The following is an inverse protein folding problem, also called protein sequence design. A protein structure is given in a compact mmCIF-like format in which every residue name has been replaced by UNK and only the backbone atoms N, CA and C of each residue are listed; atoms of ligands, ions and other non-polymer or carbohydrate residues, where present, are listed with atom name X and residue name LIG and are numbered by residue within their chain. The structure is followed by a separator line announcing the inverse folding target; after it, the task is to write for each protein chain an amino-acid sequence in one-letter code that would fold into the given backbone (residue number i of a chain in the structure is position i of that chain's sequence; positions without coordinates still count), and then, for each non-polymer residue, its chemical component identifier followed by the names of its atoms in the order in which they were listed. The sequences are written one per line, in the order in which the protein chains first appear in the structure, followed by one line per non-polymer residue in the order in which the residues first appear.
data_IF_455946404671
#
_entry.id   IF_455946404671
#
_cell.length_a   1.000
_cell.length_b   1.000
_cell.length_c   1.000
_cell.angle_alpha   90.00
_cell.angle_beta   90.00
_cell.angle_gamma   90.00
#
_symmetry.space_group_name_H-M   'P 1'
#
loop_
_entity.id
_entity.type
_entity.pdbx_description
1 polymer ?
#
# COMPACT_ATOMS: atom_id res chain seq x y z
N UNK A 1 -11.02 5.08 2.99
CA UNK A 1 -9.61 5.32 1.89
C UNK A 1 -8.63 4.45 3.08
N UNK A 2 -7.92 3.99 3.02
CA UNK A 2 -6.61 3.62 3.09
C UNK A 2 -5.47 4.57 2.80
N UNK A 3 -5.10 5.39 3.82
CA UNK A 3 -3.52 6.52 3.95
C UNK A 3 -2.44 6.04 4.60
N UNK A 4 -1.32 6.01 3.24
CA UNK A 4 -0.18 6.18 4.22
C UNK A 4 0.37 7.05 3.72
N UNK A 5 1.16 7.59 4.41
CA UNK A 5 2.45 8.49 4.43
C UNK A 5 3.65 8.23 4.85
N UNK A 6 4.71 8.87 3.71
CA UNK A 6 5.86 8.36 4.41
C UNK A 6 6.46 9.87 4.69
N UNK A 7 7.50 9.54 5.20
CA UNK A 7 8.63 11.46 5.12
C UNK A 7 9.92 10.66 4.39
N UNK A 8 10.13 11.62 3.56
CA UNK A 8 11.00 11.43 2.75
C UNK A 8 12.68 12.17 3.62
N UNK A 9 13.38 11.37 3.07
CA UNK A 9 14.18 12.17 3.75
C UNK A 9 15.20 13.34 2.83
N UNK A 10 15.64 14.29 3.74
CA UNK A 10 16.66 15.35 3.27
C UNK A 10 17.26 15.02 2.05
N UNK A 11 17.24 15.32 1.02
CA UNK A 11 17.97 15.04 -0.58
C UNK A 11 18.16 13.80 -1.20
N UNK A 12 16.45 13.53 -1.11
CA UNK A 12 15.87 12.48 -1.61
C UNK A 12 15.98 12.87 -3.53
N UNK A 13 16.38 12.26 -4.10
CA UNK A 13 16.74 12.97 -5.12
C UNK A 13 17.49 13.59 -5.48
N UNK A 14 19.21 14.10 -4.69
CA UNK A 14 20.00 14.43 -4.83
C UNK A 14 21.16 13.71 -5.77
N UNK A 15 21.43 14.54 -6.82
CA UNK A 15 22.56 13.46 -7.72
C UNK A 15 21.46 12.57 -9.11
N UNK A 16 19.76 12.42 -8.80
CA UNK A 16 18.96 12.48 -9.99
C UNK A 16 19.11 12.95 -11.23
N UNK A 17 19.99 12.22 -11.98
CA UNK A 17 19.63 12.79 -13.30
C UNK A 17 19.16 11.64 -14.07
N UNK A 18 17.57 11.78 -14.21
CA UNK A 18 17.08 10.60 -15.00
C UNK A 18 17.86 10.87 -16.46
N UNK A 19 18.71 10.81 -17.33
CA UNK A 19 18.75 10.72 -18.61
C UNK A 19 17.29 10.45 -18.96
N UNK A 20 16.99 11.27 -19.68
CA UNK A 20 15.64 11.86 -19.96
C UNK A 20 14.74 10.49 -20.51
N UNK A 21 14.35 9.70 -20.20
CA UNK A 21 14.00 8.52 -20.69
C UNK A 21 13.83 7.35 -20.51
N UNK A 22 15.42 7.20 -19.79
CA UNK A 22 16.20 5.94 -19.36
C UNK A 22 15.42 5.06 -18.07
N UNK A 23 15.25 3.87 -18.37
CA UNK A 23 14.50 2.87 -17.46
C UNK A 23 15.50 2.67 -15.96
N UNK A 24 15.18 2.93 -14.88
CA UNK A 24 15.65 3.02 -13.61
C UNK A 24 16.36 1.40 -13.70
N UNK A 25 17.88 1.86 -13.02
CA UNK A 25 18.43 0.32 -12.95
C UNK A 25 18.72 0.01 -11.52
N UNK A 26 17.58 -1.49 -11.07
CA UNK A 26 17.72 -1.69 -10.13
C UNK A 26 16.81 -1.00 -8.81
N UNK A 27 16.55 -1.75 -7.61
CA UNK A 27 15.87 -1.64 -6.66
C UNK A 27 15.56 0.05 -5.99
N UNK A 28 16.89 0.64 -6.05
CA UNK A 28 17.13 1.72 -5.63
C UNK A 28 16.80 2.95 -6.39
N UNK A 29 17.15 2.59 -7.74
CA UNK A 29 16.55 3.64 -8.69
C UNK A 29 14.80 3.53 -8.95
N UNK A 30 14.42 2.19 -9.17
CA UNK A 30 13.15 2.10 -9.07
C UNK A 30 12.07 3.02 -8.16
N UNK A 31 12.43 2.73 -7.01
CA UNK A 31 11.90 3.18 -5.55
C UNK A 31 11.67 4.77 -5.34
N UNK A 32 13.16 5.63 -5.89
CA UNK A 32 13.33 6.86 -6.09
C UNK A 32 12.32 7.36 -7.39
N UNK A 33 12.63 6.55 -8.69
CA UNK A 33 11.93 7.12 -9.81
C UNK A 33 9.89 7.10 -9.10
N UNK A 34 9.75 6.27 -8.47
CA UNK A 34 8.66 5.87 -8.15
C UNK A 34 8.27 7.30 -7.30
N UNK A 35 9.15 7.77 -6.15
CA UNK A 35 8.74 8.71 -4.99
C UNK A 35 8.75 9.81 -5.74
N UNK A 36 9.74 9.96 -6.90
CA UNK A 36 9.14 11.14 -7.22
C UNK A 36 8.46 11.91 -8.26
N UNK A 37 8.21 10.63 -8.67
CA UNK A 37 7.12 10.82 -10.45
C UNK A 37 5.78 10.24 -10.24
N UNK A 38 5.20 9.28 -8.99
CA UNK A 38 3.92 8.49 -9.33
C UNK A 38 2.82 9.00 -9.36
N UNK A 39 3.19 10.73 -8.57
CA UNK A 39 2.31 11.80 -8.96
C UNK A 39 1.66 12.86 -10.18
N UNK A 40 2.39 12.45 -10.99
CA UNK A 40 2.64 13.61 -11.80
C UNK A 40 2.65 12.63 -13.14
N UNK A 41 3.08 11.01 -13.16
CA UNK A 41 3.26 10.03 -14.28
C UNK A 41 2.18 8.95 -13.57
N UNK A 42 1.25 8.69 -14.72
CA UNK A 42 0.04 7.62 -14.61
C UNK A 42 0.96 6.10 -14.48
N UNK A 43 1.98 5.78 -15.32
CA UNK A 43 2.59 5.00 -15.36
C UNK A 43 3.36 4.07 -14.38
N UNK A 44 4.09 5.48 -13.61
CA UNK A 44 4.75 5.08 -13.00
C UNK A 44 4.30 4.98 -11.49
N UNK A 45 2.75 5.89 -11.33
CA UNK A 45 1.95 4.91 -10.25
C UNK A 45 1.54 3.88 -10.54
N UNK A 46 1.05 3.33 -11.58
CA UNK A 46 0.44 2.21 -11.70
C UNK A 46 1.28 0.73 -10.99
N UNK A 47 2.41 0.80 -10.96
CA UNK A 47 3.77 0.43 -10.36
C UNK A 47 3.39 -0.26 -8.86
N UNK A 48 2.46 0.05 -8.38
CA UNK A 48 1.89 0.50 -6.83
C UNK A 48 1.21 -1.31 -7.03
N UNK A 49 1.70 -1.53 -6.02
CA UNK A 49 1.14 -2.99 -5.54
C UNK A 49 0.93 -3.00 -3.72
N UNK A 50 -0.02 -3.38 -3.49
CA UNK A 50 -0.57 -3.95 -2.12
C UNK A 50 0.23 -5.52 -2.23
N UNK A 51 0.67 -5.41 -0.84
CA UNK A 51 0.66 -7.17 -0.41
C UNK A 51 0.23 -7.08 1.09
N UNK A 52 -0.81 -8.11 1.51
CA UNK A 52 -1.35 -8.73 2.71
C UNK A 52 -1.78 -9.73 2.97
N UNK A 53 -0.69 -10.27 4.37
CA UNK A 53 -0.48 -11.81 4.86
C UNK A 53 -1.53 -11.46 6.28
N UNK A 54 -1.93 -12.60 6.05
CA UNK A 54 -2.58 -12.95 7.61
C UNK A 54 -1.65 -13.80 8.18
N UNK A 55 -1.08 -13.80 9.82
CA UNK A 55 0.11 -14.69 9.93
C UNK A 55 -0.58 -15.29 10.66
N UNK A 56 -2.00 -15.47 11.24
CA UNK A 56 -2.18 -16.56 12.36
C UNK A 56 -3.55 -16.83 11.02
N UNK A 57 -3.27 -17.50 9.77
CA UNK A 57 -4.75 -18.20 9.31
C UNK A 57 -4.82 -19.55 9.78
N UNK A 58 -3.95 -20.51 10.27
CA UNK A 58 -4.28 -21.60 11.12
C UNK A 58 -5.14 -21.52 12.24
N UNK A 59 -5.00 -20.39 13.24
CA UNK A 59 -5.98 -20.07 14.13
C UNK A 59 -7.02 -19.23 13.67
N UNK A 60 -7.38 -18.50 12.71
CA UNK A 60 -8.24 -17.99 12.33
C UNK A 60 -9.23 -18.84 11.54
N UNK A 61 -8.86 -19.72 10.48
CA UNK A 61 -9.39 -20.31 9.57
C UNK A 61 -10.75 -21.24 10.17
N UNK A 62 -10.44 -21.31 11.14
CA UNK A 62 -11.53 -22.76 11.72
C UNK A 62 -12.72 -22.13 12.24
N UNK A 63 -12.33 -20.60 12.47
CA UNK A 63 -13.66 -19.81 12.79
C UNK A 63 -14.12 -18.86 11.70
N UNK A 64 -13.84 -19.10 10.75
CA UNK A 64 -14.46 -18.11 9.58
C UNK A 64 -15.23 -19.26 9.09
N UNK A 65 -16.08 -18.65 8.13
CA UNK A 65 -17.20 -18.86 6.62
C UNK A 65 -16.46 -20.02 5.94
N UNK A 66 -16.16 -21.52 5.78
CA UNK A 66 -15.66 -21.83 4.76
C UNK A 66 -15.19 -21.18 3.52
N UNK A 67 -16.07 -20.23 2.63
CA UNK A 67 -15.91 -19.83 1.73
C UNK A 67 -14.69 -18.31 1.90
N UNK A 68 -14.51 -17.56 3.01
CA UNK A 68 -14.00 -16.38 3.47
C UNK A 68 -12.70 -16.58 3.65
N UNK A 69 -12.56 -18.45 4.58
CA UNK A 69 -11.46 -18.85 4.90
C UNK A 69 -10.48 -19.05 3.56
N UNK A 70 -11.40 -19.92 2.63
CA UNK A 70 -10.73 -19.89 1.65
C UNK A 70 -10.02 -19.44 0.35
N UNK A 71 -10.64 -18.21 0.55
CA UNK A 71 -10.61 -16.85 -0.29
C UNK A 71 -9.55 -16.56 0.74
N UNK A 72 -9.65 -15.66 1.82
CA UNK A 72 -7.96 -15.70 2.35
C UNK A 72 -6.83 -16.19 1.81
N UNK A 73 -6.92 -17.39 2.01
CA UNK A 73 -5.83 -18.47 1.81
C UNK A 73 -5.08 -18.33 0.82
N UNK A 74 -6.04 -17.92 -0.24
CA UNK A 74 -5.79 -18.07 -1.61
C UNK A 74 -4.54 -16.46 -2.26
N UNK A 75 -5.18 -15.70 -1.40
CA UNK A 75 -4.56 -14.51 -1.61
C UNK A 75 -3.69 -13.71 -0.39
N UNK A 76 -3.01 -15.12 0.38
CA UNK A 76 -2.66 -14.79 1.54
C UNK A 76 -0.85 -14.57 0.74
N UNK A 77 -0.68 -13.29 0.82
CA UNK A 77 1.05 -13.01 1.00
C UNK A 77 1.21 -12.76 -0.88
N UNK A 78 0.08 -12.64 -1.53
CA UNK A 78 -0.19 -12.39 -2.97
C UNK A 78 0.20 -10.86 -3.06
N UNK A 79 0.90 -10.19 -3.74
CA UNK A 79 0.91 -8.59 -4.13
C UNK A 79 -0.03 -8.37 -4.99
N UNK A 80 -0.94 -7.18 -4.94
CA UNK A 80 -2.34 -6.85 -5.87
C UNK A 80 -1.72 -5.89 -6.15
N UNK A 81 -1.98 -5.41 -7.79
CA UNK A 81 -1.47 -4.26 -8.26
C UNK A 81 -3.17 -3.34 -7.61
N UNK A 82 -2.79 -1.83 -7.43
CA UNK A 82 -4.17 -1.15 -6.64
C UNK A 82 -4.41 0.25 -8.23
N UNK A 83 -4.27 -0.58 -9.24
CA UNK A 83 -4.30 0.75 -10.37
C UNK A 83 -5.59 0.28 -10.84
N UNK A 84 -6.62 1.32 -11.46
CA UNK A 84 -6.25 2.61 -11.56
C UNK A 84 -6.95 3.50 -10.03
N UNK A 85 -7.55 2.90 -8.57
CA UNK A 85 -7.54 3.25 -7.44
C UNK A 85 -6.78 3.76 -6.87
N UNK A 86 -5.38 4.32 -6.97
CA UNK A 86 -4.60 4.65 -6.06
C UNK A 86 -4.52 6.34 -7.00
N UNK A 87 -4.37 7.23 -5.64
CA UNK A 87 -3.54 8.66 -5.94
C UNK A 87 -2.89 9.13 -4.79
N UNK A 88 -1.52 10.00 -5.21
CA UNK A 88 -0.81 9.97 -4.85
C UNK A 88 -0.78 11.43 -4.69
N UNK A 89 0.22 11.80 -3.43
CA UNK A 89 0.52 13.18 -3.33
C UNK A 89 1.47 13.58 -2.43
N UNK A 90 2.22 14.93 -2.57
CA UNK A 90 3.66 14.93 -1.99
C UNK A 90 3.53 16.37 -1.86
N UNK A 91 3.86 16.56 -0.49
CA UNK A 91 4.53 17.29 0.65
C UNK A 91 4.91 18.49 -0.09
N UNK A 92 5.12 19.75 0.55
CA UNK A 92 5.99 20.95 -0.05
C UNK A 92 7.41 20.43 0.44
N UNK A 93 8.19 20.82 -0.37
CA UNK A 93 9.60 20.43 -0.47
C UNK A 93 10.13 18.89 -0.70
N UNK A 94 9.37 18.27 -1.16
CA UNK A 94 8.96 16.89 -0.80
C UNK A 94 9.26 16.51 0.51
N UNK A 95 8.69 17.02 1.83
CA UNK A 95 8.84 16.64 2.57
C UNK A 95 8.17 15.37 3.12
N UNK A 96 6.78 14.56 2.26
CA UNK A 96 6.43 13.53 2.50
C UNK A 96 5.98 13.24 1.27
N UNK A 97 5.56 11.50 0.87
CA UNK A 97 4.54 11.14 -0.18
C UNK A 97 3.73 10.06 0.37
N UNK A 98 2.26 10.77 -0.05
CA UNK A 98 1.30 10.25 0.46
C UNK A 98 0.61 9.01 -0.92
N UNK A 99 0.18 7.56 -0.17
CA UNK A 99 -0.95 6.81 -1.31
C UNK A 99 -1.96 7.11 -0.53
N UNK A 100 -3.21 7.51 -1.37
CA UNK A 100 -4.30 7.41 -1.15
C UNK A 100 -5.36 6.25 -1.65
N UNK A 101 -5.87 4.96 -0.88
CA UNK A 101 -6.07 4.27 -1.63
C UNK A 101 -7.52 3.96 -1.49
N UNK A 102 -8.23 4.77 -2.55
CA UNK A 102 -9.69 4.77 -2.10
C UNK A 102 -10.63 3.31 -2.76
N UNK A 103 -10.52 2.24 -1.55
CA UNK A 103 -11.79 1.29 -1.70
C UNK A 103 -13.16 1.04 -2.25
N UNK A 104 -13.97 2.71 -2.21
CA UNK A 104 -14.93 2.72 -2.30
C UNK A 104 -14.85 2.68 -4.22
N UNK A 105 -14.71 3.03 -4.89
CA UNK A 105 -14.61 2.69 -6.25
C UNK A 105 -13.87 0.84 -6.59
N UNK A 106 -13.53 0.66 -5.66
CA UNK A 106 -13.41 -1.29 -5.88
C UNK A 106 -14.60 -1.69 -6.46
N UNK A 107 -14.86 -3.02 -7.36
CA UNK A 107 -15.49 -3.25 -7.95
C UNK A 107 -16.67 -3.93 -7.04
N UNK A 108 -17.83 -4.27 -6.95
CA UNK A 108 -18.32 -4.55 -6.06
C UNK A 108 -18.33 -5.96 -5.19
N UNK A 109 -17.52 -6.73 -5.99
CA UNK A 109 -17.01 -8.13 -5.33
C UNK A 109 -16.18 -7.93 -4.44
N UNK A 110 -14.95 -6.94 -5.02
CA UNK A 110 -13.73 -6.72 -4.26
C UNK A 110 -14.48 -6.28 -2.90
N UNK A 111 -15.31 -5.01 -2.90
CA UNK A 111 -15.91 -4.19 -1.89
C UNK A 111 -16.61 -5.06 -0.81
N UNK A 112 -17.39 -6.04 -1.28
CA UNK A 112 -17.96 -6.89 -0.61
C UNK A 112 -17.02 -7.94 0.19
N UNK A 113 -16.37 -8.67 -0.56
CA UNK A 113 -14.96 -9.42 -0.06
C UNK A 113 -13.56 -8.75 1.31
N UNK A 114 -13.67 -6.92 1.05
CA UNK A 114 -13.40 -6.27 2.22
C UNK A 114 -13.93 -6.06 3.09
N UNK A 115 -15.73 -5.56 3.00
CA UNK A 115 -16.27 -5.69 4.11
C UNK A 115 -16.63 -6.44 5.27
N UNK A 116 -16.79 -8.06 4.60
CA UNK A 116 -16.62 -9.20 5.00
C UNK A 116 -15.42 -9.45 6.23
N UNK A 117 -14.19 -9.31 5.55
CA UNK A 117 -12.51 -9.46 6.32
C UNK A 117 -12.22 -8.34 7.47
N UNK A 118 -12.94 -7.07 6.92
CA UNK A 118 -13.09 -6.07 8.22
C UNK A 118 -14.02 -6.47 9.50
N UNK A 119 -14.98 -7.34 9.37
CA UNK A 119 -15.37 -7.66 10.47
C UNK A 119 -14.59 -8.26 11.87
N UNK A 120 -13.42 -9.29 11.06
CA UNK A 120 -12.56 -10.29 11.77
C UNK A 120 -10.94 -9.72 12.03
N UNK A 121 -10.91 -8.07 11.77
CA UNK A 121 -10.06 -7.31 11.95
C UNK A 121 -9.32 -8.19 13.50
N UNK A 122 -10.14 -7.57 14.49
CA UNK A 122 -9.74 -7.63 15.65
C UNK A 122 -9.03 -9.62 15.87
N UNK A 123 -9.35 -10.41 15.25
CA UNK A 123 -8.56 -11.90 15.52
C UNK A 123 -7.76 -11.67 14.35
N UNK A 124 -6.92 -10.58 13.81
CA UNK A 124 -5.81 -11.18 12.90
C UNK A 124 -4.39 -10.52 13.31
N UNK A 125 -3.65 -11.05 12.92
CA UNK A 125 -2.09 -10.18 12.58
C UNK A 125 -2.37 -10.13 10.99
N UNK A 126 -2.63 -8.83 10.95
CA UNK A 126 -1.98 -8.59 9.13
C UNK A 126 -0.63 -7.85 9.21
N UNK A 127 -0.02 -9.09 7.92
CA UNK A 127 1.27 -8.01 7.81
C UNK A 127 1.19 -7.26 6.70
N UNK A 128 1.11 -6.09 6.89
CA UNK A 128 1.06 -5.30 5.52
C UNK A 128 1.50 -4.25 4.52
N UNK A 129 1.88 -4.38 3.55
CA UNK A 129 2.58 -3.70 3.14
C UNK A 129 2.58 -3.19 1.40
N UNK A 130 3.62 -2.65 0.63
CA UNK A 130 3.62 -1.27 -0.45
C UNK A 130 5.16 -1.91 -1.14
N UNK A 131 4.54 -2.57 -2.14
CA UNK A 131 5.27 -3.06 -3.26
C UNK A 131 5.62 -2.33 -4.29
N UNK A 132 6.64 -1.24 -5.25
CA UNK A 132 6.85 -1.51 -6.23
C UNK A 132 7.36 -2.23 -7.44
N UNK A 133 6.24 -2.52 -8.36
CA UNK A 133 6.49 -3.24 -9.46
C UNK A 133 7.80 -3.09 -10.17
N UNK A 134 9.32 -4.10 -10.84
CA UNK A 134 9.79 -3.87 -11.86
C UNK A 134 9.04 -4.55 -12.81
N UNK A 135 9.23 -3.32 -13.97
CA UNK A 135 8.49 -4.11 -15.30
C UNK A 135 9.27 -4.52 -16.49
N UNK A 136 10.22 -4.81 -15.66
CA UNK A 136 11.67 -4.94 -16.73
C UNK A 136 13.00 -5.37 -16.31
N UNK A 137 13.87 -6.29 -16.88
CA UNK A 137 14.76 -6.95 -16.20
C UNK A 137 15.48 -5.99 -15.74
N UNK A 138 16.15 -4.97 -16.45
CA UNK A 138 16.95 -3.50 -15.71
C UNK A 138 16.48 -3.02 -14.88
N UNK A 139 14.70 -3.11 -13.99
CA UNK A 139 14.09 -2.67 -13.56
C UNK A 139 14.78 -3.48 -12.21
N UNK A 140 14.70 -4.57 -12.05
CA UNK A 140 14.64 -5.57 -11.16
C UNK A 140 15.70 -5.42 -9.69
N UNK A 141 15.48 -6.07 -8.76
CA UNK A 141 14.44 -6.69 -8.46
C UNK A 141 12.72 -5.52 -7.91
N UNK A 142 11.90 -6.13 -7.63
CA UNK A 142 10.72 -5.18 -7.05
C UNK A 142 11.45 -4.84 -5.45
N UNK A 143 10.74 -3.67 -5.02
CA UNK A 143 10.89 -3.37 -3.84
C UNK A 143 9.93 -2.77 -2.94
N UNK A 144 9.76 -3.10 -1.49
CA UNK A 144 9.01 -3.05 -0.72
C UNK A 144 9.68 -1.94 0.06
N UNK A 145 8.58 -0.84 -0.68
CA UNK A 145 8.55 0.27 -0.25
C UNK A 145 8.10 0.74 1.57
N UNK A 146 7.37 -0.23 2.02
CA UNK A 146 6.97 0.00 3.08
C UNK A 146 6.32 -1.52 3.67
N UNK A 147 6.66 -2.05 4.86
CA UNK A 147 5.88 -2.94 5.77
C UNK A 147 5.71 -2.68 6.75
N UNK A 148 4.41 -3.38 7.75
CA UNK A 148 3.98 -3.35 9.21
C UNK A 148 3.31 -4.67 9.00
N UNK A 149 3.66 -4.77 10.70
CA UNK A 149 2.31 -5.74 11.33
C UNK A 149 1.72 -5.34 11.63
N UNK A 150 0.50 -5.37 11.47
CA UNK A 150 -0.95 -4.59 12.34
C UNK A 150 -1.59 -5.82 13.35
N UNK A 151 -1.80 -5.68 14.73
CA UNK A 151 -2.17 -6.75 15.47
C UNK A 151 -4.13 -6.04 16.07
N UNK A 152 -4.59 -7.06 16.22
CA UNK A 152 -6.08 -7.40 16.51
C UNK A 152 -6.57 -5.91 16.10
N UNK A 153 -6.61 -5.30 14.73
CA UNK A 153 -7.17 -3.92 14.96
C UNK A 153 -8.60 -3.82 15.42
N UNK A 154 -9.06 -2.75 15.77
CA UNK A 154 -10.83 -2.87 16.63
C UNK A 154 -10.91 -1.16 15.77
N UNK A 155 -11.82 -1.38 14.89
CA UNK A 155 -12.42 0.07 14.50
C UNK A 155 -13.44 1.05 15.08
N UNK A 156 -14.25 0.04 16.07
CA UNK A 156 -15.13 0.47 17.55
C UNK A 156 -13.87 1.15 18.42
N UNK A 157 -12.56 0.75 18.58
CA UNK A 157 -11.97 1.74 18.99
C UNK A 157 -11.28 2.49 18.23
N UNK A 158 -11.24 3.11 16.74
CA UNK A 158 -10.64 3.98 16.18
C UNK A 158 -11.01 5.26 16.87
N UNK A 159 -10.07 6.18 16.93
CA UNK A 159 -10.02 7.82 17.21
C UNK A 159 -10.18 8.52 16.06
N UNK A 160 -10.92 9.53 15.84
CA UNK A 160 -11.24 10.34 14.77
C UNK A 160 -9.71 11.42 14.66
N UNK A 161 -8.96 11.22 13.23
CA UNK A 161 -7.67 11.22 13.08
C UNK A 161 -7.71 12.82 12.44
N UNK A 162 -8.28 13.24 13.28
CA UNK A 162 -7.03 15.04 13.37
C UNK A 162 -7.85 15.38 15.18
N UNK A 163 -6.68 15.31 15.97
CA UNK A 163 -7.22 16.29 17.34
C UNK A 163 -7.82 17.19 16.66
N UNK A 164 -8.75 17.70 17.61
CA UNK A 164 -9.84 19.09 17.55
C UNK A 164 -8.12 20.07 17.46
N UNK A 165 -8.48 20.92 16.34
CA UNK A 165 -7.19 22.25 16.77
C UNK A 165 -8.50 22.97 17.96
N UNK A 166 -8.02 22.58 18.92
CA UNK A 166 -8.48 23.30 20.21
C UNK A 166 -7.95 24.67 20.26
N UNK A 167 -8.79 25.42 19.54
CA UNK A 167 -8.71 26.87 19.06
C UNK A 167 -7.82 27.58 17.80
N UNK A 168 -8.68 27.18 16.88
CA UNK A 168 -8.74 28.72 16.14
C UNK A 168 -10.03 29.66 16.22
#
# INVERSE_FOLDING_TARGET
NLLTYVRLPPGLGAGWEPESGAAPVGGEQLLKRFLLKAETDPEVGAALKEIGRFANMDELAPTLPRALASLMRKFNGKPILTAPEQKFYTGKDNAYFQVDLDGHRYNYATRAAHSKVMMWLKRMHLDYGICIEARTDVEMPEVMAFACRLHRLSPERAVQFAPALKGC
#
